data_IF_625434299573
#
_entry.id   IF_625434299573
#
_cell.length_a   1.000
_cell.length_b   1.000
_cell.length_c   1.000
_cell.angle_alpha   90.00
_cell.angle_beta   90.00
_cell.angle_gamma   90.00
#
_symmetry.space_group_name_H-M   'P 1'
#
loop_
_entity.id
_entity.type
_entity.pdbx_description
1 polymer ?
#
# COMPACT_ATOMS: atom_id res chain seq x y z
N UNK A 1 3.43 5.14 12.15
CA UNK A 1 3.13 5.94 10.91
C UNK A 1 3.32 6.73 9.93
N UNK A 2 3.87 5.90 8.36
CA UNK A 2 4.01 6.87 7.46
C UNK A 2 2.83 7.80 6.80
N UNK A 3 2.92 8.88 7.19
CA UNK A 3 1.94 9.66 6.36
C UNK A 3 1.63 10.50 5.27
N UNK A 4 0.60 10.68 4.49
CA UNK A 4 0.22 11.52 3.49
C UNK A 4 1.14 12.24 2.79
N UNK A 5 1.67 12.41 1.89
CA UNK A 5 1.98 13.64 1.10
C UNK A 5 1.89 13.90 -0.18
N UNK A 6 1.84 14.63 -0.84
CA UNK A 6 1.61 15.07 -2.30
C UNK A 6 2.46 14.53 -2.98
N UNK A 7 3.62 14.69 -2.69
CA UNK A 7 4.85 14.18 -3.72
C UNK A 7 4.78 12.42 -3.40
N UNK A 8 4.11 11.81 -2.62
CA UNK A 8 4.24 10.32 -2.36
C UNK A 8 3.06 9.87 -3.00
N UNK A 9 1.83 10.72 -2.77
CA UNK A 9 0.64 10.27 -3.27
C UNK A 9 -0.13 8.62 -2.66
N UNK A 10 0.75 8.77 -1.20
CA UNK A 10 0.11 7.40 -0.03
C UNK A 10 0.30 7.26 1.15
N UNK A 11 -0.55 6.81 1.33
CA UNK A 11 -0.37 7.03 3.22
C UNK A 11 0.01 5.39 3.45
N UNK A 12 0.73 5.02 4.48
CA UNK A 12 0.99 3.68 5.18
C UNK A 12 0.66 3.53 6.54
N UNK A 13 0.31 2.56 7.24
CA UNK A 13 0.44 2.07 8.56
C UNK A 13 0.83 0.52 8.36
N UNK A 14 1.84 0.34 9.39
CA UNK A 14 2.37 -0.58 9.89
C UNK A 14 1.60 -1.17 11.00
N UNK A 15 1.41 -2.43 11.65
CA UNK A 15 -0.11 -2.85 12.11
C UNK A 15 0.55 -3.85 12.96
N UNK A 16 0.72 -4.60 13.74
CA UNK A 16 0.97 -5.33 15.11
C UNK A 16 -0.96 -5.74 15.04
N UNK A 17 -0.88 -7.39 15.01
CA UNK A 17 -2.12 -7.80 15.58
C UNK A 17 -2.25 -8.53 16.93
N UNK A 18 -3.02 -9.04 17.65
CA UNK A 18 -2.64 -9.96 19.01
C UNK A 18 -1.86 -10.82 18.87
N UNK A 19 -1.75 -11.84 17.55
CA UNK A 19 -1.37 -12.63 17.62
C UNK A 19 0.09 -12.51 16.98
N UNK A 20 0.53 -11.32 17.13
CA UNK A 20 2.28 -10.88 16.62
C UNK A 20 2.36 -10.91 15.00
N UNK A 21 1.43 -11.33 14.29
CA UNK A 21 1.26 -11.11 13.02
C UNK A 21 1.53 -9.01 12.84
N UNK A 22 2.49 -8.98 11.62
CA UNK A 22 2.95 -8.02 11.30
C UNK A 22 2.51 -7.50 9.91
N UNK A 23 1.60 -6.43 9.95
CA UNK A 23 0.69 -6.05 8.65
C UNK A 23 1.35 -4.36 8.06
N UNK A 24 1.81 -4.58 6.68
CA UNK A 24 1.74 -2.82 6.39
C UNK A 24 0.77 -3.08 5.47
N UNK A 25 -0.09 -2.25 5.93
CA UNK A 25 -1.09 -1.31 4.70
C UNK A 25 -1.02 -0.15 4.39
N UNK A 26 -1.30 -0.21 2.84
CA UNK A 26 -1.04 1.27 2.34
C UNK A 26 -2.13 1.37 1.04
N UNK A 27 -2.66 3.00 1.43
CA UNK A 27 -3.60 3.37 0.54
C UNK A 27 -2.85 4.09 -0.38
N UNK A 28 -3.49 4.72 -1.68
CA UNK A 28 -2.69 5.82 -2.69
C UNK A 28 -3.63 5.73 -4.09
N UNK A 29 -2.93 6.57 -5.33
CA UNK A 29 -3.45 6.50 -6.37
C UNK A 29 -3.05 5.53 -6.68
N UNK A 30 -3.48 4.83 -7.88
CA UNK A 30 -3.22 3.43 -8.77
C UNK A 30 -1.97 3.68 -9.60
N UNK A 31 -1.82 4.46 -10.32
CA UNK A 31 0.05 4.36 -10.68
C UNK A 31 0.60 4.46 -9.60
N UNK A 32 0.73 4.86 -8.34
CA UNK A 32 1.13 4.52 -7.37
C UNK A 32 1.54 3.15 -6.42
N UNK A 33 0.21 2.79 -6.59
CA UNK A 33 -0.05 1.55 -5.65
C UNK A 33 0.52 0.32 -6.69
N UNK A 34 0.29 0.37 -7.68
CA UNK A 34 0.42 -0.74 -8.86
C UNK A 34 1.72 -0.96 -9.32
N UNK A 35 2.80 0.31 -8.91
CA UNK A 35 4.20 0.42 -9.55
C UNK A 35 5.04 -0.46 -8.44
N UNK A 36 4.24 -0.63 -7.04
CA UNK A 36 4.69 -1.64 -5.74
C UNK A 36 4.52 -2.85 -5.35
N UNK A 37 3.60 -3.17 -6.21
CA UNK A 37 2.47 -4.75 -6.32
C UNK A 37 3.94 -5.38 -6.44
N UNK A 38 4.08 -6.36 -5.73
CA UNK A 38 4.22 -7.99 -6.34
C UNK A 38 4.70 -8.73 -7.83
N UNK A 39 5.50 -9.10 -8.25
CA UNK A 39 5.48 -9.78 -9.71
C UNK A 39 4.39 -10.42 -9.90
N UNK A 40 3.57 -10.62 -11.22
CA UNK A 40 3.01 -11.91 -11.26
C UNK A 40 1.28 -11.66 -10.87
N UNK A 41 0.92 -10.06 -10.81
CA UNK A 41 -0.23 -9.96 -10.01
C UNK A 41 -1.16 -9.06 -11.16
N UNK A 42 -0.70 -9.42 -12.37
CA UNK A 42 -1.10 -9.22 -13.58
C UNK A 42 -2.96 -8.62 -13.74
N UNK A 43 -3.42 -10.13 -13.59
CA UNK A 43 -4.61 -10.72 -13.61
C UNK A 43 -5.45 -9.36 -12.46
N UNK A 44 -5.12 -9.12 -11.24
CA UNK A 44 -5.63 -8.26 -10.43
C UNK A 44 -5.80 -7.18 -10.69
N UNK A 45 -3.73 -6.60 -11.26
CA UNK A 45 -3.88 -5.39 -11.80
C UNK A 45 -4.88 -5.03 -13.33
N UNK A 46 -5.49 -5.88 -13.43
CA UNK A 46 -6.06 -5.78 -15.15
C UNK A 46 -7.24 -5.41 -14.45
N UNK A 47 -8.05 -6.39 -13.61
CA UNK A 47 -9.63 -6.34 -13.43
C UNK A 47 -10.08 -4.78 -12.53
N UNK A 48 -8.87 -4.90 -10.93
CA UNK A 48 -8.53 -3.59 -10.78
C UNK A 48 -8.79 -2.11 -11.32
N UNK A 49 -7.99 -2.35 -12.42
CA UNK A 49 -8.01 -1.19 -13.44
C UNK A 49 -9.06 -0.62 -13.74
N UNK A 50 -9.72 -1.84 -14.36
CA UNK A 50 -11.20 -1.54 -15.37
C UNK A 50 -12.17 -1.11 -14.47
N UNK A 51 -12.39 -1.38 -13.48
CA UNK A 51 -13.10 -0.83 -12.18
C UNK A 51 -12.70 0.23 -11.91
N UNK A 52 -11.48 0.66 -11.86
CA UNK A 52 -11.26 1.94 -11.26
C UNK A 52 -11.47 3.10 -12.48
N UNK A 53 -11.16 2.66 -13.80
CA UNK A 53 -11.96 3.56 -15.15
C UNK A 53 -13.24 3.73 -15.36
N UNK A 54 -14.04 2.84 -14.77
CA UNK A 54 -15.28 2.91 -14.48
C UNK A 54 -15.99 3.68 -13.69
N UNK A 55 -15.27 3.44 -12.12
CA UNK A 55 -15.33 4.81 -10.98
C UNK A 55 -15.35 5.79 -11.30
N UNK A 56 -13.73 6.34 -11.79
CA UNK A 56 -13.52 7.64 -12.47
C UNK A 56 -14.31 8.28 -13.37
N UNK A 57 -14.77 7.73 -14.36
CA UNK A 57 -15.38 7.90 -15.41
C UNK A 57 -16.96 8.57 -14.84
N UNK A 58 -17.65 7.73 -13.63
CA UNK A 58 -18.55 8.17 -13.10
C UNK A 58 -18.28 9.12 -11.92
N UNK A 59 -17.30 9.88 -11.85
CA UNK A 59 -16.97 11.07 -11.41
C UNK A 59 -16.47 10.38 -9.51
N UNK A 60 -15.86 9.42 -9.00
CA UNK A 60 -15.84 8.97 -8.45
C UNK A 60 -14.89 8.91 -7.71
N UNK A 61 -14.53 9.27 -6.45
CA UNK A 61 -12.77 9.57 -6.02
C UNK A 61 -12.74 8.31 -5.85
N UNK A 62 -11.39 7.72 -6.67
CA UNK A 62 -10.58 6.23 -6.14
C UNK A 62 -9.58 5.98 -5.04
N UNK A 63 -9.44 4.98 -4.66
CA UNK A 63 -8.26 4.59 -3.86
C UNK A 63 -7.81 3.10 -4.03
N UNK A 64 -6.34 3.24 -4.45
CA UNK A 64 -6.30 1.37 -4.50
C UNK A 64 -5.50 1.15 -3.24
N UNK A 65 -6.21 0.26 -2.34
CA UNK A 65 -5.13 -0.26 -0.89
C UNK A 65 -4.61 -1.55 -1.67
N UNK A 66 -3.47 -1.70 -1.04
CA UNK A 66 -2.37 -2.85 -1.05
C UNK A 66 -2.37 -3.27 0.24
N UNK A 67 -1.55 -4.39 0.64
CA UNK A 67 -1.04 -4.89 2.09
C UNK A 67 -0.11 -5.97 1.58
N UNK A 68 0.36 -5.85 2.68
CA UNK A 68 1.73 -7.19 3.16
C UNK A 68 2.15 -7.32 3.99
N UNK A 69 2.73 -8.85 4.23
CA UNK A 69 2.76 -9.67 5.49
C UNK A 69 4.49 -9.36 5.87
N UNK A 70 4.62 -8.52 6.98
CA UNK A 70 5.94 -8.54 7.41
C UNK A 70 6.73 -9.46 8.41
N UNK A 71 7.76 -9.65 7.92
CA UNK A 71 8.58 -10.58 8.68
C UNK A 71 9.04 -9.51 9.91
N UNK A 72 9.19 -10.18 11.09
CA UNK A 72 9.39 -9.59 12.29
C UNK A 72 11.00 -8.90 12.34
N UNK A 73 11.72 -9.41 11.66
CA UNK A 73 13.28 -9.38 12.04
C UNK A 73 13.63 -8.28 11.12
N UNK A 74 13.04 -8.26 9.58
CA UNK A 74 13.13 -6.98 8.53
C UNK A 74 12.22 -6.12 9.18
N UNK A 75 11.06 -6.10 9.50
CA UNK A 75 10.32 -4.78 10.15
C UNK A 75 11.40 -3.77 10.95
N UNK A 76 12.27 -4.39 12.43
CA UNK A 76 13.13 -4.61 13.52
C UNK A 76 13.87 -3.71 12.79
N UNK A 77 14.98 -4.18 11.77
CA UNK A 77 15.70 -3.47 11.11
C UNK A 77 15.44 -2.07 10.36
N UNK A 78 14.45 -2.01 9.76
CA UNK A 78 13.57 -1.05 9.11
C UNK A 78 13.73 0.26 9.88
N UNK A 79 12.94 -0.47 11.04
CA UNK A 79 12.29 0.48 12.25
C UNK A 79 13.65 0.97 12.97
N UNK A 80 14.62 0.52 13.56
CA UNK A 80 15.77 1.15 13.42
C UNK A 80 16.32 2.44 12.61
N UNK A 81 16.39 1.98 11.23
CA UNK A 81 16.75 2.95 10.36
C UNK A 81 15.42 4.11 10.19
N UNK A 82 14.58 3.91 10.41
CA UNK A 82 13.44 4.88 10.10
C UNK A 82 13.93 5.74 11.64
N UNK A 83 14.02 5.37 12.83
CA UNK A 83 14.04 6.10 13.85
C UNK A 83 14.76 7.20 14.01
N UNK A 84 16.54 6.40 13.06
CA UNK A 84 17.61 7.80 13.25
C UNK A 84 17.49 8.70 11.92
N UNK A 85 16.07 8.56 10.80
CA UNK A 85 16.44 9.49 9.55
C UNK A 85 15.65 10.40 10.27
#
# INVERSE_FOLDING_TARGET
VLEFNSTRKRQSVVCRFPNGRLVLYCKGADTVIFERLAYGMDAVRKVTGEHLEHFGSSGLRTLCLAYKDLNSEAYDSWNEKFIQA
#
